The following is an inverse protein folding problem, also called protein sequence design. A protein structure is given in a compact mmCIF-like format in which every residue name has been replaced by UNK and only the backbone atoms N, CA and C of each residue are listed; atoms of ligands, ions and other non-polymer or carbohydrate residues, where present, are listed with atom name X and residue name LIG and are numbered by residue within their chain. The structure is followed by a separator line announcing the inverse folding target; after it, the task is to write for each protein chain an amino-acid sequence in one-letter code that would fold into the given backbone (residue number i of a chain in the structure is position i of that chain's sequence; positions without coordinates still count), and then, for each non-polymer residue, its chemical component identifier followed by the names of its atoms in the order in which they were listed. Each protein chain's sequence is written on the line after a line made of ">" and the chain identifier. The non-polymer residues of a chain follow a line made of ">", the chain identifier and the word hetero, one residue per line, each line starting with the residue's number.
data_IF_678353915144
#
_entry.id   IF_678353915144
#
_cell.length_a   1.000
_cell.length_b   1.000
_cell.length_c   1.000
_cell.angle_alpha   90.00
_cell.angle_beta   90.00
_cell.angle_gamma   90.00
#
_symmetry.space_group_name_H-M   'P 1'
#
loop_
_entity.id
_entity.type
_entity.pdbx_description
1 polymer ?
#
# COMPACT_ATOMS: atom_id res chain seq x y z
N UNK A 1 -29.15 24.09 -9.98
CA UNK A 1 -28.35 24.18 -10.05
C UNK A 1 -27.96 22.65 -9.26
N UNK A 2 -27.00 21.49 -9.70
CA UNK A 2 -27.12 20.39 -9.67
C UNK A 2 -25.95 20.37 -8.29
N UNK A 3 -26.46 19.20 -7.57
CA UNK A 3 -25.96 19.38 -6.11
C UNK A 3 -24.56 17.72 -5.69
N UNK A 4 -23.21 17.40 -5.51
CA UNK A 4 -22.72 16.90 -5.49
C UNK A 4 -22.38 16.85 -4.17
N UNK A 5 -22.84 15.53 -3.70
CA UNK A 5 -22.24 14.81 -2.43
C UNK A 5 -20.92 14.08 -2.41
N UNK A 6 -19.63 14.29 -1.75
CA UNK A 6 -18.81 13.55 -1.82
C UNK A 6 -18.54 12.84 -0.26
N UNK A 7 -18.32 11.60 0.02
CA UNK A 7 -18.52 11.21 1.37
C UNK A 7 -17.28 10.65 1.42
N UNK A 8 -16.48 11.37 2.43
CA UNK A 8 -14.99 10.58 2.83
C UNK A 8 -14.00 12.67 2.50
N UNK A 9 -13.45 13.26 3.00
CA UNK A 9 -12.48 14.21 3.29
C UNK A 9 -10.79 13.45 2.97
N UNK A 10 -10.82 12.45 2.21
CA UNK A 10 -9.64 11.64 2.10
C UNK A 10 -8.63 12.36 0.53
N UNK A 11 -7.49 11.66 0.47
CA UNK A 11 -7.04 11.94 -0.89
C UNK A 11 -7.87 11.91 -1.87
N UNK A 12 -8.26 11.01 -2.34
CA UNK A 12 -9.31 11.07 -3.79
C UNK A 12 -10.48 11.53 -3.75
N UNK A 13 -11.62 12.04 -2.43
CA UNK A 13 -12.99 13.19 -2.40
C UNK A 13 -12.15 14.63 -2.49
N UNK A 14 -10.83 14.76 -1.81
CA UNK A 14 -10.81 16.69 -1.56
C UNK A 14 -9.87 16.49 -3.30
N UNK A 15 -9.07 15.79 -4.23
CA UNK A 15 -9.17 15.98 -5.22
C UNK A 15 -10.49 16.07 -6.47
N UNK A 16 -11.37 14.84 -6.31
CA UNK A 16 -12.01 15.29 -7.00
C UNK A 16 -13.14 16.37 -7.00
N UNK A 17 -13.58 16.97 -5.69
CA UNK A 17 -13.88 18.12 -5.16
C UNK A 17 -12.56 19.48 -5.51
N UNK A 18 -11.61 19.44 -5.30
CA UNK A 18 -10.78 20.45 -6.28
C UNK A 18 -10.91 20.73 -7.47
N UNK A 19 -10.93 18.78 -8.01
CA UNK A 19 -11.54 19.17 -9.71
C UNK A 19 -13.16 19.93 -10.40
N UNK A 20 -14.19 19.30 -9.41
CA UNK A 20 -15.47 19.54 -9.73
C UNK A 20 -15.14 21.40 -9.47
N UNK A 21 -14.49 21.67 -8.68
CA UNK A 21 -14.76 23.30 -8.31
C UNK A 21 -13.67 23.78 -9.39
N UNK A 22 -13.17 23.29 -10.16
CA UNK A 22 -12.47 23.98 -11.12
C UNK A 22 -13.02 24.07 -12.48
N UNK A 23 -13.93 22.74 -12.98
CA UNK A 23 -14.21 22.26 -14.02
C UNK A 23 -15.53 22.79 -14.22
N UNK A 24 -16.05 22.90 -12.87
CA UNK A 24 -17.76 22.94 -13.28
C UNK A 24 -18.18 24.01 -11.84
N UNK A 25 -17.68 25.10 -11.42
CA UNK A 25 -17.95 25.80 -10.90
C UNK A 25 -19.46 26.25 -9.89
N UNK A 26 -20.19 25.78 -10.78
CA UNK A 26 -21.67 26.06 -11.29
C UNK A 26 -22.21 25.25 -10.33
N UNK A 27 -21.18 23.65 -9.89
CA UNK A 27 -22.29 22.78 -9.17
C UNK A 27 -21.81 23.09 -7.90
N UNK A 28 -22.95 22.91 -6.87
CA UNK A 28 -23.02 22.64 -5.60
C UNK A 28 -22.44 21.79 -5.23
N UNK A 29 -21.14 21.48 -4.29
CA UNK A 29 -20.33 20.46 -3.85
C UNK A 29 -20.58 20.36 -2.31
N UNK A 30 -20.84 19.50 -1.83
CA UNK A 30 -20.36 18.85 -0.44
C UNK A 30 -19.57 17.99 -0.06
N UNK A 31 -18.61 18.03 0.65
CA UNK A 31 -17.66 16.68 1.49
C UNK A 31 -18.18 16.68 2.52
N UNK A 32 -18.57 15.28 2.81
CA UNK A 32 -19.09 15.12 4.47
C UNK A 32 -17.12 14.45 4.91
N UNK A 33 -16.80 14.76 6.07
CA UNK A 33 -16.26 14.19 6.96
C UNK A 33 -16.49 13.76 8.24
N UNK A 34 -16.26 12.35 8.36
CA UNK A 34 -16.41 11.67 10.03
C UNK A 34 -15.63 12.42 11.19
N UNK A 35 -14.67 12.82 10.32
CA UNK A 35 -13.38 13.39 11.42
C UNK A 35 -13.13 14.51 11.24
N UNK A 36 -12.91 15.13 12.37
CA UNK A 36 -12.49 16.73 12.43
C UNK A 36 -11.89 17.04 12.09
N UNK A 37 -10.71 16.60 10.86
CA UNK A 37 -9.21 17.36 9.84
C UNK A 37 -10.09 16.51 9.05
N UNK A 38 -9.93 17.03 7.75
CA UNK A 38 -9.57 16.25 6.24
C UNK A 38 -8.16 16.22 5.90
N UNK A 39 -8.55 15.27 5.53
CA UNK A 39 -7.14 14.16 4.64
C UNK A 39 -5.90 13.85 6.07
N UNK A 40 -6.50 13.59 7.43
CA UNK A 40 -5.86 13.25 8.29
C UNK A 40 -4.85 12.25 8.01
N UNK A 41 -5.11 11.18 7.54
CA UNK A 41 -4.38 10.43 6.54
C UNK A 41 -2.93 10.46 5.70
N UNK A 42 -4.14 11.63 4.91
CA UNK A 42 -2.43 12.15 3.82
C UNK A 42 -1.84 12.92 4.16
N UNK A 43 -1.63 13.63 5.51
CA UNK A 43 -0.98 14.40 6.29
C UNK A 43 0.37 13.51 6.55
N UNK A 44 0.05 11.98 7.27
CA UNK A 44 1.02 11.52 8.27
C UNK A 44 1.66 10.01 7.00
N UNK A 45 1.18 10.16 5.59
CA UNK A 45 1.94 9.47 4.50
C UNK A 45 3.13 9.66 4.18
N UNK A 46 3.76 8.01 4.09
CA UNK A 46 5.56 8.52 3.70
C UNK A 46 6.38 8.89 4.95
N UNK A 47 5.53 8.62 6.04
CA UNK A 47 6.68 9.37 7.15
C UNK A 47 6.32 11.29 7.48
N UNK A 48 4.85 10.97 7.15
CA UNK A 48 4.95 13.06 6.71
C UNK A 48 5.52 13.73 5.19
N UNK A 49 5.86 13.18 4.97
CA UNK A 49 6.31 13.76 3.57
C UNK A 49 5.47 13.65 2.27
N UNK A 50 4.47 12.24 2.40
CA UNK A 50 3.53 12.47 1.35
C UNK A 50 4.34 11.28 0.25
N UNK A 51 4.28 10.73 -0.07
CA UNK A 51 4.95 9.57 -1.30
C UNK A 51 3.67 9.73 -1.80
N UNK A 52 3.47 11.11 -3.39
CA UNK A 52 2.73 10.91 -4.08
C UNK A 52 2.03 10.37 -5.00
N UNK A 53 3.23 9.74 -5.67
CA UNK A 53 2.99 8.58 -6.80
C UNK A 53 4.61 7.91 -6.90
N UNK A 54 4.47 7.46 -7.85
CA UNK A 54 5.99 6.43 -8.43
C UNK A 54 5.80 6.43 -9.84
N UNK A 55 7.07 6.20 -10.80
CA UNK A 55 7.11 6.73 -11.75
C UNK A 55 6.88 5.22 -12.87
N UNK A 56 7.09 4.58 -11.90
CA UNK A 56 6.26 2.80 -12.45
C UNK A 56 7.69 1.94 -13.22
N UNK A 57 9.03 3.05 -13.03
CA UNK A 57 10.35 2.01 -13.21
C UNK A 57 10.14 0.82 -12.82
N UNK A 58 10.97 -0.47 -12.88
CA UNK A 58 11.10 -1.41 -11.88
C UNK A 58 9.79 -2.18 -11.80
N UNK A 59 8.58 -1.89 -12.60
CA UNK A 59 7.14 -2.26 -12.41
C UNK A 59 7.06 -3.62 -13.59
N UNK A 60 7.00 -4.78 -13.97
CA UNK A 60 7.23 -5.51 -15.27
C UNK A 60 5.79 -5.87 -15.27
N UNK A 61 4.84 -5.53 -14.30
CA UNK A 61 3.11 -5.34 -14.85
C UNK A 61 2.38 -4.85 -13.62
N UNK A 62 1.44 -4.49 -13.91
CA UNK A 62 0.56 -3.85 -13.67
C UNK A 62 0.35 -4.12 -12.18
N UNK A 63 -0.39 -5.55 -12.73
CA UNK A 63 -0.34 -6.33 -11.74
C UNK A 63 0.58 -6.54 -9.98
N UNK A 64 1.87 -6.10 -10.31
CA UNK A 64 2.94 -6.58 -9.49
C UNK A 64 2.50 -4.90 -8.44
N UNK A 65 2.26 -3.62 -9.62
CA UNK A 65 1.67 -2.85 -8.16
C UNK A 65 0.20 -3.02 -7.52
N UNK A 66 -0.32 -2.99 -8.38
CA UNK A 66 -2.09 -3.57 -7.89
C UNK A 66 -2.53 -5.27 -8.08
N UNK A 67 -2.26 -5.51 -6.88
CA UNK A 67 -2.74 -7.55 -6.78
C UNK A 67 -3.93 -7.31 -7.05
N UNK A 68 -4.56 -6.28 -6.32
CA UNK A 68 -6.22 -5.96 -6.78
C UNK A 68 -6.99 -5.00 -7.22
N UNK A 69 -7.62 -5.40 -8.37
CA UNK A 69 -7.93 -3.88 -9.15
C UNK A 69 -6.87 -3.56 -10.16
N UNK A 70 -6.43 -4.81 -10.45
CA UNK A 70 -5.25 -3.61 -11.69
C UNK A 70 -5.91 -3.56 -13.05
N UNK A 71 -7.52 -4.07 -13.78
CA UNK A 71 -7.78 -4.14 -14.57
C UNK A 71 -8.74 -2.38 -14.36
N UNK A 72 -8.96 -2.02 -13.36
CA UNK A 72 -9.60 -0.11 -13.04
C UNK A 72 -8.52 0.39 -12.90
N UNK A 73 -7.86 0.02 -12.50
CA UNK A 73 -6.36 1.23 -12.71
C UNK A 73 -5.45 1.15 -13.93
N UNK A 74 -5.67 -0.06 -14.66
CA UNK A 74 -5.17 0.22 -15.87
C UNK A 74 -5.79 0.79 -17.24
N UNK A 75 -7.05 1.02 -16.69
CA UNK A 75 -8.17 2.70 -17.44
C UNK A 75 -7.95 3.83 -16.64
N UNK A 76 -7.89 3.95 -15.48
CA UNK A 76 -7.68 4.83 -14.48
C UNK A 76 -6.35 5.95 -15.01
N UNK A 77 -5.52 5.30 -14.91
CA UNK A 77 -3.84 5.68 -15.29
C UNK A 77 -3.99 5.99 -17.07
N UNK A 78 -5.00 5.56 -17.95
CA UNK A 78 -4.93 6.22 -19.16
C UNK A 78 -5.34 7.17 -19.27
N UNK A 79 -6.47 8.12 -18.40
CA UNK A 79 -6.90 8.93 -18.27
C UNK A 79 -6.28 9.99 -17.33
N UNK A 80 -6.35 9.41 -16.38
CA UNK A 80 -4.96 10.66 -15.41
C UNK A 80 -4.14 9.62 -14.63
N UNK A 81 -2.48 10.06 -15.29
CA UNK A 81 -1.31 9.19 -15.62
C UNK A 81 -0.53 9.97 -14.18
N UNK A 82 0.40 9.47 -13.87
CA UNK A 82 1.40 9.55 -12.48
C UNK A 82 2.16 10.73 -13.34
N UNK A 83 2.13 10.81 -14.44
CA UNK A 83 2.75 12.43 -15.09
C UNK A 83 1.70 13.49 -14.89
N UNK A 84 0.65 13.03 -15.10
CA UNK A 84 -0.36 13.98 -15.01
C UNK A 84 -1.02 14.76 -13.53
N UNK A 85 -0.57 13.52 -12.44
CA UNK A 85 -0.28 13.87 -11.16
C UNK A 85 0.39 14.90 -10.97
N UNK A 86 1.58 14.66 -11.25
CA UNK A 86 2.84 16.01 -10.98
C UNK A 86 2.54 17.06 -11.66
N UNK A 87 2.19 16.93 -12.76
CA UNK A 87 1.56 18.06 -13.40
C UNK A 87 0.53 18.83 -12.95
N UNK A 88 -0.33 18.38 -12.01
CA UNK A 88 -1.66 18.98 -11.46
C UNK A 88 -1.08 19.33 -10.20
N UNK A 89 -0.02 18.42 -9.29
CA UNK A 89 0.34 19.18 -7.99
C UNK A 89 1.44 20.29 -8.71
N UNK A 90 2.45 20.18 -9.37
CA UNK A 90 3.05 21.64 -9.56
C UNK A 90 2.37 22.50 -9.68
N UNK A 91 1.39 22.60 -10.20
CA UNK A 91 0.74 23.63 -10.84
C UNK A 91 -0.11 24.23 -9.84
N UNK A 92 -0.44 23.57 -9.01
CA UNK A 92 -1.00 24.20 -7.58
C UNK A 92 0.17 24.70 -6.57
N UNK A 93 1.28 24.46 -7.08
CA UNK A 93 2.24 25.19 -6.18
C UNK A 93 2.87 23.99 -5.01
N UNK A 94 2.44 22.93 -5.94
CA UNK A 94 3.63 21.40 -4.98
C UNK A 94 4.66 21.32 -5.69
N UNK A 95 6.25 21.52 -5.92
CA UNK A 95 6.84 21.12 -7.08
C UNK A 95 7.33 19.66 -6.52
N UNK A 96 7.28 18.54 -7.13
CA UNK A 96 8.03 17.58 -7.03
C UNK A 96 9.28 16.96 -7.62
N UNK A 97 9.60 16.28 -6.66
CA UNK A 97 10.92 15.55 -6.81
C UNK A 97 11.16 13.70 -6.71
N UNK A 98 11.67 13.20 -8.00
CA UNK A 98 11.99 11.54 -7.93
C UNK A 98 13.14 11.25 -6.43
N UNK A 99 12.85 10.32 -5.87
CA UNK A 99 14.10 9.92 -5.08
C UNK A 99 14.44 9.03 -6.04
N UNK A 100 15.24 7.90 -5.58
CA UNK A 100 16.20 6.69 -6.34
C UNK A 100 15.52 5.57 -5.85
N UNK A 101 14.29 5.42 -5.37
CA UNK A 101 13.15 4.59 -5.38
C UNK A 101 12.13 4.52 -5.78
N UNK A 102 12.09 5.49 -6.80
CA UNK A 102 11.25 5.59 -8.02
C UNK A 102 10.24 5.97 -7.44
N UNK A 103 10.08 6.86 -6.00
CA UNK A 103 8.84 7.61 -5.01
C UNK A 103 9.11 8.84 -5.47
N UNK A 104 7.94 9.41 -6.07
CA UNK A 104 7.89 11.05 -6.28
C UNK A 104 7.35 11.72 -4.84
N UNK A 105 8.24 12.59 -4.30
CA UNK A 105 7.48 13.73 -3.12
C UNK A 105 7.62 14.86 -3.03
N UNK A 106 6.85 15.31 -2.74
CA UNK A 106 6.99 17.20 -2.61
C UNK A 106 8.28 17.74 -2.54
N UNK A 107 8.70 18.89 -3.06
CA UNK A 107 10.46 18.93 -3.17
C UNK A 107 10.39 19.59 -1.43
N UNK A 108 9.35 20.12 -1.14
CA UNK A 108 9.47 20.24 0.41
C UNK A 108 9.79 19.63 1.67
N UNK A 109 9.41 18.11 1.47
CA UNK A 109 9.15 16.84 2.27
C UNK A 109 8.77 17.22 3.48
N UNK A 110 7.55 17.57 2.78
CA UNK A 110 6.47 18.15 3.55
C UNK A 110 4.86 17.69 3.35
N UNK A 111 4.00 16.92 3.96
CA UNK A 111 2.89 16.38 3.27
C UNK A 111 1.73 17.38 3.18
N UNK A 112 2.01 18.31 4.32
CA UNK A 112 0.91 19.76 4.21
C UNK A 112 1.29 20.38 3.31
N UNK A 113 1.93 20.32 2.40
CA UNK A 113 1.95 21.39 1.01
C UNK A 113 0.89 20.28 0.24
N UNK A 114 0.88 19.05 0.03
CA UNK A 114 -0.15 18.38 -0.79
C UNK A 114 -1.20 18.98 -0.34
N UNK A 115 -1.89 19.08 1.35
CA UNK A 115 -3.29 19.07 2.15
C UNK A 115 -3.32 20.39 1.57
N UNK A 116 -1.88 21.74 2.09
CA UNK A 116 -2.92 22.89 1.71
C UNK A 116 -3.26 23.30 -0.30
N UNK A 117 -2.53 22.81 -1.17
CA UNK A 117 -2.75 23.07 -2.08
C UNK A 117 -3.94 22.77 -2.51
N UNK A 118 -4.76 20.95 -1.78
CA UNK A 118 -5.68 20.21 -2.40
C UNK A 118 -7.29 21.47 -1.58
N UNK A 119 -6.59 22.29 -0.58
CA UNK A 119 -7.45 22.75 0.31
C UNK A 119 -7.69 24.15 -0.45
N UNK A 120 -7.25 24.49 -0.99
CA UNK A 120 -6.82 25.74 -1.68
C UNK A 120 -7.87 25.93 -3.00
N UNK A 121 -7.89 24.44 -3.73
CA UNK A 121 -8.42 23.83 -5.13
C UNK A 121 -9.60 23.56 -4.47
N UNK A 122 -9.98 23.05 -3.73
CA UNK A 122 -11.55 22.75 -3.73
C UNK A 122 -11.69 24.31 -2.76
N UNK A 123 -11.95 24.94 -2.94
CA UNK A 123 -12.57 26.73 -2.05
C UNK A 123 -13.90 26.68 -2.84
N UNK A 124 -14.72 26.68 -1.97
CA UNK A 124 -16.12 26.88 -2.23
C UNK A 124 -17.07 25.36 -2.04
N UNK A 125 -16.05 24.54 -1.91
CA UNK A 125 -16.97 23.53 -1.58
C UNK A 125 -17.22 23.66 0.23
N UNK A 126 -18.46 23.27 0.57
CA UNK A 126 -19.18 22.82 1.41
C UNK A 126 -18.72 21.79 2.32
N UNK A 127 -17.70 21.91 2.99
CA UNK A 127 -16.47 21.26 3.99
C UNK A 127 -17.55 20.65 5.35
N UNK A 128 -18.09 19.51 5.44
CA UNK A 128 -18.80 19.70 6.98
C UNK A 128 -18.16 18.25 7.60
N UNK A 129 -17.05 18.84 8.72
CA UNK A 129 -16.58 17.98 9.40
C UNK A 129 -17.16 17.01 10.58
N UNK A 130 -17.18 16.35 11.38
CA UNK A 130 -17.72 15.78 12.55
C UNK A 130 -19.08 15.43 11.42
N UNK A 131 -19.38 15.11 10.68
CA UNK A 131 -20.65 14.86 9.95
C UNK A 131 -20.17 13.65 9.17
N UNK A 132 -20.91 12.28 9.77
CA UNK A 132 -21.26 11.15 9.55
C UNK A 132 -22.13 10.83 8.82
N UNK A 133 -22.05 10.45 7.80
CA UNK A 133 -23.03 9.91 7.19
C UNK A 133 -23.39 8.32 7.43
N UNK A 134 -24.65 8.36 7.60
CA UNK A 134 -25.21 7.08 8.41
C UNK A 134 -26.16 6.06 7.21
N UNK A 135 -26.17 6.88 6.41
CA UNK A 135 -27.31 6.01 4.93
C UNK A 135 -27.37 7.01 3.65
N UNK A 136 -27.30 6.12 2.53
CA UNK A 136 -27.30 6.96 1.44
C UNK A 136 -29.11 5.84 0.72
N UNK A 137 -30.16 6.24 0.72
CA UNK A 137 -30.93 6.03 0.10
C UNK A 137 -30.90 6.38 -1.69
N UNK A 138 -31.89 5.24 -2.56
CA UNK A 138 -31.70 4.76 -4.02
C UNK A 138 -32.06 6.31 -4.30
N UNK A 139 -32.83 7.21 -4.06
CA UNK A 139 -32.79 8.40 -4.18
C UNK A 139 -31.60 9.99 -3.93
N UNK A 140 -30.65 9.35 -3.32
CA UNK A 140 -29.97 10.11 -3.44
C UNK A 140 -29.65 10.91 -2.08
N UNK A 141 -30.73 10.55 -1.13
CA UNK A 141 -30.54 11.56 0.39
C UNK A 141 -29.53 10.81 1.09
N UNK A 142 -28.86 11.20 1.50
CA UNK A 142 -27.18 11.61 1.82
C UNK A 142 -27.79 11.84 3.64
N UNK A 143 -28.12 10.76 4.43
CA UNK A 143 -28.40 10.96 5.89
C UNK A 143 -27.64 10.93 6.96
N UNK A 144 -27.20 12.27 7.77
CA UNK A 144 -26.42 12.23 9.01
C UNK A 144 -27.33 12.86 10.05
N UNK A 145 -26.53 12.03 11.14
CA UNK A 145 -26.96 12.43 12.26
C UNK A 145 -28.32 13.80 12.62
N UNK A 146 -27.52 14.96 11.82
CA UNK A 146 -28.01 16.41 11.94
C UNK A 146 -29.12 16.57 10.79
N UNK A 147 -28.95 16.14 9.75
CA UNK A 147 -30.45 16.35 8.71
C UNK A 147 -29.99 15.28 7.51
N UNK A 148 -30.78 15.53 6.66
CA UNK A 148 -31.46 14.52 5.52
C UNK A 148 -31.50 15.30 4.26
N UNK A 149 -30.15 15.53 3.21
CA UNK A 149 -29.80 16.05 2.32
C UNK A 149 -29.91 15.08 0.99
N UNK A 150 -30.79 15.55 0.09
CA UNK A 150 -30.51 15.27 -1.09
C UNK A 150 -29.61 15.52 -2.32
N UNK A 151 -29.45 14.91 -3.20
CA UNK A 151 -28.10 15.08 -3.96
C UNK A 151 -28.98 14.52 -5.43
N UNK A 152 -27.91 15.44 -6.73
CA UNK A 152 -28.27 14.65 -7.58
C UNK A 152 -27.28 13.43 -7.79
N UNK A 153 -25.90 13.45 -7.45
CA UNK A 153 -24.60 12.45 -7.65
C UNK A 153 -24.11 12.50 -6.39
N UNK A 154 -23.62 11.10 -6.11
CA UNK A 154 -22.75 11.24 -4.82
C UNK A 154 -21.66 10.08 -5.15
N UNK A 155 -20.47 10.71 -4.60
CA UNK A 155 -19.02 9.81 -4.43
C UNK A 155 -18.42 9.44 -3.13
N UNK A 156 -18.74 8.26 -2.87
CA UNK A 156 -17.68 7.67 -2.42
C UNK A 156 -17.19 7.33 -2.56
N UNK A 157 -16.05 7.74 -1.36
CA UNK A 157 -14.31 8.10 -0.61
C UNK A 157 -14.12 7.90 0.27
N UNK A 158 -14.61 7.14 1.40
CA UNK A 158 -14.22 7.10 2.36
C UNK A 158 -12.90 6.37 2.62
N UNK A 159 -12.35 5.46 1.86
CA UNK A 159 -10.85 4.82 1.95
C UNK A 159 -11.46 3.61 2.55
N UNK A 160 -10.13 2.74 2.94
CA UNK A 160 -10.65 1.73 3.56
C UNK A 160 -11.15 1.65 4.74
N UNK A 161 -12.01 0.63 4.82
CA UNK A 161 -12.70 0.59 5.78
C UNK A 161 -13.07 -0.73 6.37
N UNK A 162 -12.23 -1.45 7.16
CA UNK A 162 -12.11 -2.55 8.57
C UNK A 162 -13.38 -2.98 9.03
N UNK A 163 -14.15 -1.97 9.42
CA UNK A 163 -15.64 -2.72 9.98
C UNK A 163 -16.68 -2.06 8.62
N UNK A 164 -15.89 -2.61 7.73
CA UNK A 164 -17.11 -2.52 6.57
C UNK A 164 -17.81 -1.23 6.32
N UNK A 165 -19.10 -1.10 5.19
CA UNK A 165 -19.38 0.25 4.86
C UNK A 165 -21.06 0.40 5.32
N UNK A 166 -21.14 0.47 6.69
CA UNK A 166 -22.70 0.33 7.17
C UNK A 166 -23.61 1.15 5.97
N UNK A 167 -23.57 2.46 6.00
CA UNK A 167 -24.11 3.07 5.62
C UNK A 167 -24.26 2.96 3.87
N UNK A 168 -23.91 1.72 3.52
CA UNK A 168 -24.32 1.59 2.11
C UNK A 168 -25.11 0.34 2.50
N UNK A 169 -25.66 -0.05 3.32
CA UNK A 169 -26.48 -1.28 3.34
C UNK A 169 -27.66 -1.30 2.59
N UNK A 170 -28.53 -0.16 2.72
CA UNK A 170 -29.60 0.05 1.80
C UNK A 170 -29.74 0.09 0.37
N UNK A 171 -28.53 -0.25 0.26
CA UNK A 171 -27.78 -0.39 -2.02
C UNK A 171 -27.30 -1.64 -1.91
N UNK A 172 -28.37 -2.97 -2.90
CA UNK A 172 -27.91 -3.66 -3.23
C UNK A 172 -26.38 -3.92 -3.71
N UNK A 173 -24.84 -3.51 -3.43
CA UNK A 173 -24.50 -3.79 -3.63
C UNK A 173 -23.44 -5.02 -3.00
N UNK A 174 -22.73 -5.64 -4.16
CA UNK A 174 -21.75 -6.72 -3.74
C UNK A 174 -20.51 -6.04 -2.87
N UNK A 175 -20.25 -6.47 -1.76
CA UNK A 175 -18.63 -6.18 -0.86
C UNK A 175 -17.97 -7.05 -0.68
N UNK A 176 -16.97 -6.91 -0.78
CA UNK A 176 -15.47 -7.87 -0.90
C UNK A 176 -15.13 -7.49 0.85
N UNK A 177 -15.06 -8.72 1.45
CA UNK A 177 -14.73 -8.40 3.38
C UNK A 177 -13.28 -7.96 3.22
N UNK A 178 -13.46 -6.74 4.08
CA UNK A 178 -11.97 -5.80 4.51
C UNK A 178 -11.26 -7.10 4.89
N UNK A 179 -10.03 -6.63 4.73
CA UNK A 179 -8.93 -7.37 5.44
C UNK A 179 -7.59 -6.41 5.34
N UNK A 180 -6.45 -6.56 6.28
CA UNK A 180 -5.30 -5.57 6.45
C UNK A 180 -4.59 -5.74 5.16
N UNK A 181 -3.70 -5.37 4.57
CA UNK A 181 -2.96 -5.04 3.81
C UNK A 181 -1.81 -3.96 3.85
N UNK A 182 -0.51 -4.32 3.64
CA UNK A 182 1.25 -3.32 4.15
C UNK A 182 1.14 -3.69 5.49
N UNK A 183 1.55 -4.93 6.17
CA UNK A 183 1.54 -4.57 7.72
C UNK A 183 2.74 -5.74 8.00
N UNK A 184 3.27 -5.34 8.28
CA UNK A 184 4.59 -5.55 9.12
C UNK A 184 4.82 -7.05 9.78
N UNK A 185 5.26 -8.34 9.53
CA UNK A 185 5.68 -9.81 10.43
C UNK A 185 6.24 -9.72 11.66
N UNK A 186 5.08 -10.45 12.68
CA UNK A 186 5.92 -10.93 14.00
C UNK A 186 6.10 -12.37 14.41
N UNK A 187 7.55 -12.38 14.03
CA UNK A 187 8.47 -13.24 14.57
C UNK A 187 8.86 -13.38 16.30
N UNK A 188 8.88 -14.68 16.88
CA UNK A 188 9.13 -14.79 17.94
C UNK A 188 10.44 -15.52 18.21
N UNK A 189 11.36 -14.99 17.71
CA UNK A 189 13.28 -15.38 17.67
C UNK A 189 13.76 -13.98 18.14
N UNK A 190 13.93 -14.78 19.65
CA UNK A 190 14.85 -13.75 20.30
C UNK A 190 16.49 -13.15 19.54
N UNK A 191 16.83 -13.96 19.24
CA UNK A 191 17.99 -14.19 18.80
C UNK A 191 18.06 -13.20 17.09
N UNK A 192 16.85 -13.31 16.67
CA UNK A 192 16.91 -12.30 15.29
C UNK A 192 16.50 -11.13 15.79
N UNK A 193 15.66 -11.16 16.30
CA UNK A 193 15.12 -9.82 17.24
C UNK A 193 16.16 -9.15 18.08
N UNK A 194 17.21 -9.53 18.04
CA UNK A 194 18.19 -8.82 19.17
C UNK A 194 18.95 -8.12 17.75
N UNK A 195 19.00 -8.39 16.84
CA UNK A 195 19.40 -7.61 15.24
C UNK A 195 18.49 -6.75 14.67
N UNK A 196 17.36 -5.97 15.92
CA UNK A 196 17.12 -5.01 15.30
C UNK A 196 17.96 -3.69 14.79
N UNK A 197 17.46 -3.11 13.43
CA UNK A 197 17.58 -1.60 13.00
C UNK A 197 18.44 -2.77 11.69
N UNK A 198 19.09 -3.31 11.82
CA UNK A 198 19.44 -3.99 10.33
C UNK A 198 18.15 -4.02 9.41
N UNK A 199 19.05 -3.55 8.02
CA UNK A 199 18.89 -3.44 6.86
C UNK A 199 19.42 -3.73 5.65
N UNK A 200 18.84 -4.86 4.93
CA UNK A 200 19.10 -5.16 3.69
C UNK A 200 18.46 -5.65 2.82
N UNK A 201 18.89 -6.21 1.43
CA UNK A 201 17.93 -6.55 0.30
C UNK A 201 17.99 -8.26 0.60
N UNK A 202 17.00 -8.40 0.97
CA UNK A 202 16.31 -9.97 0.74
C UNK A 202 15.23 -9.87 -0.16
N UNK A 203 15.47 -11.79 -0.16
CA UNK A 203 13.55 -12.30 -0.80
C UNK A 203 13.19 -13.03 0.10
N UNK A 204 11.63 -12.82 0.73
CA UNK A 204 10.91 -13.43 1.43
C UNK A 204 10.00 -14.35 0.53
N UNK A 205 9.31 -14.99 0.99
CA UNK A 205 8.20 -16.08 0.74
C UNK A 205 7.35 -16.63 1.80
N UNK A 206 6.04 -17.04 1.37
CA UNK A 206 5.30 -17.69 2.12
C UNK A 206 5.30 -19.13 2.24
N UNK A 207 5.30 -19.90 2.65
CA UNK A 207 5.98 -21.29 2.42
C UNK A 207 4.71 -22.00 2.22
N UNK A 208 4.45 -22.84 0.94
CA UNK A 208 3.57 -23.82 0.42
C UNK A 208 2.22 -22.83 -0.13
N UNK A 209 3.06 -21.55 -0.82
CA UNK A 209 2.50 -20.37 -1.61
C UNK A 209 3.20 -19.97 -2.80
N UNK A 210 2.24 -19.68 -3.42
CA UNK A 210 3.10 -18.59 -5.10
C UNK A 210 3.86 -17.60 -4.55
N UNK A 211 3.25 -16.23 -3.00
CA UNK A 211 3.49 -15.43 -2.71
C UNK A 211 4.90 -14.98 -2.07
N UNK A 212 5.73 -14.43 -2.56
CA UNK A 212 7.29 -13.87 -2.74
C UNK A 212 7.12 -12.18 -2.74
N UNK A 213 8.25 -11.82 -2.54
CA UNK A 213 8.20 -10.32 -2.42
C UNK A 213 9.76 -10.23 -2.24
N UNK A 214 10.91 -8.93 -2.97
CA UNK A 214 12.00 -8.91 -2.59
C UNK A 214 12.24 -7.44 -2.76
N UNK A 215 12.94 -6.76 -1.54
CA UNK A 215 13.56 -5.60 -1.09
C UNK A 215 14.16 -5.45 -0.14
N UNK A 216 14.49 -4.21 0.09
CA UNK A 216 14.54 -3.76 1.28
C UNK A 216 13.93 -4.73 2.49
N UNK A 217 14.65 -5.55 3.69
CA UNK A 217 14.08 -6.33 4.41
C UNK A 217 14.68 -5.30 5.87
N UNK A 218 13.68 -5.01 6.93
CA UNK A 218 14.35 -4.37 7.88
C UNK A 218 13.81 -5.34 9.29
N UNK A 219 15.22 -5.64 10.00
CA UNK A 219 14.94 -6.47 11.48
C UNK A 219 14.33 -5.67 12.28
N UNK A 220 13.29 -5.84 12.93
CA UNK A 220 12.25 -5.06 13.97
C UNK A 220 12.85 -5.91 15.43
N UNK A 221 12.15 -5.59 16.97
CA UNK A 221 12.37 -6.13 17.97
C UNK A 221 10.73 -6.33 18.13
N UNK A 222 10.37 -7.00 16.99
CA UNK A 222 9.43 -7.79 17.04
C UNK A 222 9.32 -8.64 15.87
N UNK A 223 10.15 -9.02 14.97
CA UNK A 223 10.09 -9.55 14.15
C UNK A 223 10.59 -8.72 12.31
N UNK A 224 9.93 -8.79 11.56
CA UNK A 224 10.14 -8.19 10.26
C UNK A 224 9.63 -7.09 9.56
N UNK A 225 9.85 -6.05 8.75
CA UNK A 225 9.46 -4.75 8.39
C UNK A 225 10.12 -4.67 7.32
N UNK A 226 9.90 -3.21 6.26
CA UNK A 226 10.28 -2.68 5.21
C UNK A 226 9.72 -3.30 4.08
N UNK A 227 10.54 -3.12 3.03
CA UNK A 227 9.44 -2.74 1.77
C UNK A 227 9.34 -4.40 1.05
N UNK A 228 10.40 -5.18 1.42
CA UNK A 228 9.92 -6.81 1.48
C UNK A 228 8.84 -7.16 2.19
N UNK A 229 8.71 -7.15 3.44
CA UNK A 229 7.90 -7.45 4.19
C UNK A 229 6.46 -6.81 3.95
N UNK A 230 6.16 -5.45 3.35
CA UNK A 230 5.25 -5.17 3.30
C UNK A 230 4.45 -5.48 1.93
N UNK A 231 5.12 -5.40 0.38
CA UNK A 231 5.22 -6.33 -0.78
C UNK A 231 4.33 -7.72 -0.44
N UNK A 232 5.08 -8.73 0.24
CA UNK A 232 4.52 -10.10 0.61
C UNK A 232 3.02 -9.72 1.34
N UNK A 233 3.22 -9.57 2.77
CA UNK A 233 1.82 -8.81 2.98
C UNK A 233 0.83 -8.52 2.10
N UNK A 234 0.90 -7.29 1.54
CA UNK A 234 0.07 -7.30 0.50
C UNK A 234 -0.86 -8.29 -0.60
N UNK A 235 0.55 -9.16 -0.88
CA UNK A 235 0.39 -10.01 -1.79
C UNK A 235 -0.26 -11.58 -1.34
N UNK A 236 0.08 -11.16 -0.07
CA UNK A 236 -0.73 -12.44 0.43
C UNK A 236 -1.70 -12.42 1.66
N UNK A 237 -2.11 -10.90 1.11
CA UNK A 237 -3.42 -10.36 2.00
C UNK A 237 -4.55 -11.34 2.81
N UNK A 238 -5.06 -11.60 1.39
CA UNK A 238 -6.63 -12.71 1.80
C UNK A 238 -6.35 -13.70 2.20
N UNK A 239 -5.34 -14.58 2.01
CA UNK A 239 -4.81 -15.78 2.29
C UNK A 239 -3.93 -15.73 3.63
N UNK A 240 -3.55 -14.68 4.44
CA UNK A 240 -2.72 -14.52 5.48
C UNK A 240 -4.17 -13.99 6.59
N UNK A 241 -5.28 -13.34 6.09
CA UNK A 241 -6.16 -13.25 6.71
C UNK A 241 -7.22 -14.72 7.39
N UNK A 242 -7.71 -15.46 6.16
CA UNK A 242 -8.31 -16.74 5.93
C UNK A 242 -7.08 -18.24 6.70
N UNK A 243 -5.80 -17.77 7.33
CA UNK A 243 -4.68 -18.80 7.88
C UNK A 243 -4.84 -18.08 9.17
N UNK A 244 -5.58 -17.05 9.76
CA UNK A 244 -5.90 -16.16 10.47
C UNK A 244 -4.13 -15.84 11.12
N UNK A 245 -3.18 -15.32 10.02
CA UNK A 245 -2.25 -14.88 10.32
C UNK A 245 -0.97 -15.63 10.90
N UNK A 246 -1.11 -17.11 10.45
CA UNK A 246 -0.67 -18.10 10.60
C UNK A 246 0.24 -18.66 9.57
N UNK A 247 1.58 -19.27 9.69
CA UNK A 247 2.12 -19.88 8.32
C UNK A 247 3.86 -19.62 8.50
N UNK A 248 4.43 -20.13 7.62
CA UNK A 248 5.92 -20.08 7.40
C UNK A 248 6.99 -19.22 6.51
N UNK A 249 7.66 -18.42 7.26
CA UNK A 249 8.16 -17.30 6.31
C UNK A 249 9.31 -17.95 5.77
N UNK A 250 9.76 -17.84 4.49
CA UNK A 250 10.95 -18.08 4.56
C UNK A 250 12.17 -17.09 3.73
N UNK A 251 13.08 -16.50 4.37
CA UNK A 251 14.02 -15.90 4.01
C UNK A 251 15.04 -15.91 3.00
N UNK A 252 15.74 -15.60 1.67
CA UNK A 252 16.57 -15.53 1.21
C UNK A 252 17.55 -14.40 1.17
N UNK A 253 18.54 -14.59 2.23
CA UNK A 253 19.07 -13.38 2.73
C UNK A 253 20.25 -12.80 1.89
N UNK A 254 20.16 -13.37 0.49
CA UNK A 254 21.30 -13.26 -0.32
C UNK A 254 20.51 -12.64 -1.82
N UNK A 255 19.44 -13.33 -2.05
CA UNK A 255 18.60 -13.13 -3.23
C UNK A 255 19.03 -13.94 -4.15
N UNK A 256 19.64 -14.87 -4.18
CA UNK A 256 20.50 -15.68 -4.90
C UNK A 256 19.93 -17.22 -5.34
N UNK A 257 20.29 -18.22 -5.99
CA UNK A 257 19.86 -18.79 -5.64
C UNK A 257 20.84 -20.04 -5.19
N UNK A 258 20.54 -21.30 -4.81
CA UNK A 258 21.11 -22.87 -3.91
C UNK A 258 22.92 -22.71 -4.84
N UNK A 259 22.77 -22.94 -6.00
CA UNK A 259 23.86 -23.02 -6.76
C UNK A 259 24.53 -21.73 -6.60
N UNK A 260 24.71 -20.60 -6.84
CA UNK A 260 24.87 -19.23 -6.75
C UNK A 260 25.87 -19.20 -5.45
N UNK A 261 24.95 -19.69 -4.25
CA UNK A 261 25.57 -19.62 -2.85
C UNK A 261 26.48 -20.55 -2.33
N UNK A 262 26.04 -21.78 -3.15
CA UNK A 262 27.13 -22.71 -2.65
C UNK A 262 28.34 -22.42 -3.41
N UNK A 263 28.30 -22.29 -4.66
CA UNK A 263 29.52 -21.81 -5.53
C UNK A 263 30.21 -20.36 -5.06
N UNK A 264 29.54 -19.65 -3.84
CA UNK A 264 30.32 -18.51 -3.12
C UNK A 264 31.52 -19.38 -2.25
N UNK A 265 30.12 -20.20 -1.69
CA UNK A 265 30.86 -20.54 -0.18
C UNK A 265 32.26 -21.47 -0.57
N UNK A 266 31.71 -22.27 -1.91
CA UNK A 266 33.54 -22.91 -2.20
C UNK A 266 34.52 -22.69 -2.65
N UNK A 267 34.03 -21.48 -3.11
CA UNK A 267 34.88 -20.19 -3.73
C UNK A 267 35.65 -19.38 -2.48
N UNK A 268 35.14 -19.10 -1.49
CA UNK A 268 35.80 -18.75 -0.12
C UNK A 268 36.32 -19.25 0.05
N UNK A 269 36.20 -20.97 0.62
CA UNK A 269 36.65 -21.94 1.07
C UNK A 269 37.97 -22.10 0.75
N UNK A 270 38.39 -21.85 -1.19
CA UNK A 270 39.48 -21.92 -1.64
C UNK A 270 40.97 -20.77 -1.33
N UNK A 271 39.70 -19.88 -1.48
CA UNK A 271 40.18 -18.65 -1.29
C UNK A 271 41.49 -18.13 -0.19
N UNK A 272 40.40 -19.03 1.14
CA UNK A 272 41.00 -18.38 2.49
C UNK A 272 40.88 -19.85 3.49
N UNK A 273 41.62 -20.53 2.96
CA UNK A 273 41.07 -21.50 4.05
C UNK A 273 41.70 -21.54 5.30
N UNK A 274 42.60 -20.96 5.74
CA UNK A 274 42.91 -20.61 7.02
C UNK A 274 42.54 -19.70 7.77
N UNK A 275 41.37 -19.20 6.74
CA UNK A 275 40.66 -17.95 7.61
C UNK A 275 39.07 -18.39 8.56
N UNK A 276 39.20 -17.44 9.28
CA UNK A 276 37.80 -18.09 10.26
C UNK A 276 36.45 -17.95 9.09
N UNK A 277 35.28 -18.48 9.13
CA UNK A 277 34.32 -18.77 8.57
C UNK A 277 33.49 -16.94 8.99
N UNK A 278 33.67 -16.80 9.66
CA UNK A 278 32.95 -15.66 10.85
C UNK A 278 33.82 -14.73 10.29
N UNK A 279 34.96 -14.48 9.58
CA UNK A 279 36.11 -13.33 8.98
C UNK A 279 35.43 -12.77 7.66
N UNK A 280 35.10 -13.82 6.60
CA UNK A 280 34.61 -13.41 5.56
C UNK A 280 32.57 -13.67 5.09
N UNK A 281 32.39 -12.68 4.56
CA UNK A 281 30.70 -12.58 4.90
C UNK A 281 30.28 -11.47 4.05
N UNK A 282 29.50 -12.12 2.91
CA UNK A 282 28.57 -11.61 2.37
C UNK A 282 27.33 -10.37 2.70
N UNK A 283 26.44 -10.57 3.96
CA UNK A 283 26.40 -9.61 4.54
C UNK A 283 27.54 -8.93 6.23
N UNK A 284 25.87 -7.98 6.64
CA UNK A 284 26.43 -7.40 7.88
C UNK A 284 26.88 -8.66 9.12
N UNK A 285 28.00 -8.57 9.52
CA UNK A 285 28.23 -9.04 10.62
C UNK A 285 27.59 -9.75 11.92
N UNK A 286 26.68 -8.92 12.41
CA UNK A 286 26.03 -9.64 12.98
C UNK A 286 24.91 -10.50 12.48
N UNK A 287 24.74 -9.88 11.72
CA UNK A 287 23.63 -11.34 10.84
C UNK A 287 24.54 -12.56 10.45
N UNK A 288 25.94 -12.15 9.91
CA UNK A 288 26.60 -13.44 9.70
C UNK A 288 26.34 -14.28 10.88
N UNK A 289 26.94 -13.80 12.10
CA UNK A 289 27.43 -14.23 13.22
C UNK A 289 25.96 -15.42 13.43
N UNK A 290 24.82 -14.58 13.37
CA UNK A 290 23.60 -15.46 13.99
C UNK A 290 23.64 -16.44 12.75
N UNK A 291 23.41 -16.14 11.41
CA UNK A 291 23.08 -17.26 10.29
C UNK A 291 24.74 -18.32 10.85
N UNK A 292 25.67 -18.43 10.86
CA UNK A 292 26.81 -19.82 11.53
C UNK A 292 26.28 -20.02 12.73
N UNK A 293 25.39 -19.25 14.14
CA UNK A 293 25.02 -19.88 15.11
C UNK A 293 23.89 -20.96 14.72
N UNK A 294 22.77 -20.19 13.64
CA UNK A 294 21.44 -20.56 13.31
C UNK A 294 22.02 -22.38 12.57
N UNK A 295 23.01 -22.23 11.49
CA UNK A 295 23.67 -23.19 10.92
C UNK A 295 24.20 -24.34 11.44
N UNK A 296 24.49 -24.44 12.54
CA UNK A 296 24.89 -25.01 13.77
C UNK A 296 26.25 -25.40 13.44
N UNK A 297 27.00 -24.17 13.27
CA UNK A 297 28.55 -24.25 13.31
C UNK A 297 28.99 -23.24 14.27
N UNK A 298 30.26 -24.59 14.84
CA UNK A 298 30.98 -24.58 15.26
C UNK A 298 31.86 -22.85 15.65
N UNK A 299 31.78 -21.84 17.01
CA UNK A 299 32.97 -20.76 16.82
C UNK A 299 34.46 -21.46 16.35
N UNK A 300 34.91 -20.29 15.65
CA UNK A 300 36.37 -20.39 15.20
C UNK A 300 36.30 -21.40 14.57
N UNK A 301 35.62 -21.88 13.46
CA UNK A 301 35.62 -22.73 12.32
C UNK A 301 36.09 -21.85 11.29
N UNK A 302 37.27 -22.70 11.02
CA UNK A 302 38.02 -22.23 9.74
C UNK A 302 37.72 -22.69 8.55
N UNK A 303 37.67 -21.99 7.08
CA UNK A 303 37.34 -22.78 6.33
C UNK A 303 37.33 -23.62 5.16
N UNK A 304 38.66 -24.09 5.79
CA UNK A 304 38.86 -25.86 5.60
C UNK A 304 38.16 -26.39 5.88
N UNK A 305 37.94 -26.34 7.35
CA UNK A 305 36.67 -27.00 8.16
C UNK A 305 35.67 -27.38 7.81
N UNK A 306 34.77 -26.45 7.07
CA UNK A 306 33.42 -26.61 7.12
C UNK A 306 32.90 -27.94 6.39
N UNK A 307 33.85 -28.48 5.12
CA UNK A 307 33.61 -29.46 5.20
C UNK A 307 32.09 -29.55 4.11
N UNK A 308 31.68 -30.48 3.69
CA UNK A 308 30.52 -30.68 2.83
C UNK A 308 28.75 -30.49 3.88
N UNK A 309 28.77 -30.94 4.76
CA UNK A 309 27.99 -30.89 6.03
C UNK A 309 27.57 -29.35 6.54
N UNK A 310 28.69 -28.62 6.33
CA UNK A 310 28.24 -27.64 7.18
C UNK A 310 28.26 -26.64 6.14
N UNK A 311 28.96 -26.88 4.60
CA UNK A 311 28.69 -25.96 3.70
C UNK A 311 26.76 -26.48 3.09
N UNK A 312 26.38 -27.56 3.27
CA UNK A 312 25.06 -27.84 2.97
C UNK A 312 23.61 -26.92 3.75
N UNK A 313 24.58 -27.12 5.47
CA UNK A 313 23.46 -26.13 6.13
C UNK A 313 23.81 -24.93 6.24
N UNK A 314 24.65 -24.18 5.90
CA UNK A 314 24.74 -22.80 5.82
C UNK A 314 24.31 -22.38 4.97
N UNK A 315 24.15 -23.05 3.36
CA UNK A 315 23.49 -22.60 2.08
C UNK A 315 21.95 -22.43 2.18
N UNK A 316 21.58 -24.06 3.35
CA UNK A 316 20.06 -24.05 3.36
C UNK A 316 19.52 -22.65 3.87
N UNK A 317 20.18 -22.31 5.25
CA UNK A 317 20.09 -20.99 6.05
C UNK A 317 20.22 -19.73 5.36
N UNK A 318 20.68 -19.54 4.58
CA UNK A 318 21.52 -18.57 3.23
C UNK A 318 20.56 -18.09 2.75
N UNK A 319 19.69 -19.24 1.87
CA UNK A 319 18.87 -19.06 0.67
C UNK A 319 16.93 -19.68 1.39
N UNK A 320 17.27 -20.11 2.00
CA UNK A 320 15.45 -20.38 2.83
C UNK A 320 15.61 -20.82 4.54
N UNK A 321 16.00 -19.50 4.71
CA UNK A 321 15.84 -19.64 6.44
C UNK A 321 14.43 -19.20 6.84
N UNK A 322 13.64 -20.10 7.71
CA UNK A 322 12.33 -19.95 8.06
C UNK A 322 12.26 -19.87 9.43
N UNK A 323 11.08 -18.93 9.39
CA UNK A 323 10.24 -18.29 10.69
C UNK A 323 8.63 -18.93 10.94
N UNK A 324 8.42 -19.05 12.13
CA UNK A 324 7.13 -19.33 12.07
C UNK A 324 6.74 -18.21 12.43
N UNK A 325 5.54 -18.04 11.32
CA UNK A 325 4.76 -16.28 11.65
C UNK A 325 3.49 -16.54 12.84
N UNK A 326 4.04 -15.33 13.78
CA UNK A 326 3.49 -15.48 14.38
C UNK A 326 2.14 -14.45 14.88
N UNK A 327 1.37 -13.87 14.04
CA UNK A 327 0.46 -13.15 13.36
C UNK A 327 1.31 -11.26 12.84
N UNK A 328 0.47 -10.88 12.87
CA UNK A 328 0.50 -9.17 12.19
C UNK A 328 1.26 -8.73 13.45
N UNK A 329 1.85 -7.47 13.16
CA UNK A 329 2.31 -6.66 14.87
C UNK A 329 0.88 -6.24 15.35
N UNK A 330 1.25 -6.03 16.30
CA UNK A 330 0.24 -4.88 17.41
C UNK A 330 -0.39 -4.00 17.29
N UNK A 331 0.96 -3.17 16.44
CA UNK A 331 0.59 -1.59 15.87
C UNK A 331 -0.76 -1.37 14.77
N UNK A 332 -2.12 -1.24 15.19
CA UNK A 332 -3.38 -1.07 14.98
C UNK A 332 -3.25 -0.41 13.67
N UNK A 333 -2.31 0.70 13.03
CA UNK A 333 -2.24 1.17 12.20
C UNK A 333 -1.90 0.25 10.54
N UNK A 334 -3.38 -0.77 10.42
CA UNK A 334 -3.14 -1.17 8.89
C UNK A 334 -2.75 0.17 8.11
N UNK A 335 -1.56 0.37 6.87
CA UNK A 335 -1.41 1.41 6.46
C UNK A 335 -2.92 1.38 4.94
N UNK A 336 -3.06 -0.10 4.71
CA UNK A 336 -4.19 -0.20 3.46
C UNK A 336 -4.86 -1.58 4.27
N UNK A 337 -6.23 -1.28 3.32
CA UNK A 337 -7.23 -2.32 3.41
C UNK A 337 -7.29 -2.84 2.26
N UNK A 338 -7.22 -4.09 2.10
CA UNK A 338 -7.87 -5.11 0.37
C UNK A 338 -9.20 -4.89 1.10
N UNK A 339 -10.18 -4.90 0.01
CA UNK A 339 -11.49 -5.29 0.11
C UNK A 339 -12.23 -3.65 -0.08
N UNK A 340 -13.59 -3.98 -0.05
CA UNK A 340 -14.54 -2.61 -0.19
C UNK A 340 -15.71 -3.31 -1.36
N UNK A 341 -15.57 -2.33 -2.21
CA UNK A 341 -16.91 -2.32 -3.13
C UNK A 341 -16.40 -3.18 -4.23
N UNK A 342 -17.03 -4.23 -4.29
CA UNK A 342 -17.05 -5.60 -5.51
C UNK A 342 -16.23 -4.22 -7.05
N UNK A 343 -15.74 -4.60 -7.80
CA UNK A 343 -15.50 -4.38 -9.07
C UNK A 343 -16.84 -4.51 -10.15
N UNK A 344 -17.23 -5.14 -9.53
CA UNK A 344 -18.12 -5.77 -10.84
C UNK A 344 -19.75 -4.87 -10.80
N UNK A 345 -19.58 -4.07 -9.28
CA UNK A 345 -20.75 -2.96 -9.29
C UNK A 345 -20.35 -1.99 -10.11
N UNK A 346 -19.42 -1.78 -10.40
CA UNK A 346 -19.11 -0.48 -11.54
C UNK A 346 -18.79 -0.39 -12.66
N UNK A 347 -18.95 0.72 -13.29
CA UNK A 347 -18.46 0.76 -14.88
C UNK A 347 -16.95 1.46 -14.58
N UNK A 348 -15.97 0.28 -15.89
CA UNK A 348 -14.53 0.66 -15.28
C UNK A 348 -13.91 1.39 -16.04
N UNK A 349 -14.81 2.37 -16.47
CA UNK A 349 -14.29 3.73 -17.13
C UNK A 349 -14.84 4.89 -16.66
N UNK A 350 -15.88 4.92 -16.20
CA UNK A 350 -16.60 6.03 -15.00
C UNK A 350 -16.84 5.74 -13.83
N UNK A 351 -16.66 4.57 -13.48
CA UNK A 351 -16.25 4.19 -11.68
C UNK A 351 -17.61 4.63 -11.18
N UNK A 352 -19.22 5.03 -11.75
CA UNK A 352 -20.42 4.77 -11.52
C UNK A 352 -20.54 3.46 -11.25
N UNK A 353 -21.48 3.28 -10.32
CA UNK A 353 -22.08 2.37 -10.00
C UNK A 353 -23.12 2.22 -11.23
N UNK A 354 -23.25 0.38 -12.05
CA UNK A 354 -24.02 0.01 -12.86
C UNK A 354 -25.97 0.11 -12.05
N UNK A 355 -25.88 -0.64 -11.47
CA UNK A 355 -27.36 -0.53 -10.88
C UNK A 355 -27.83 0.86 -10.10
N UNK A 356 -26.76 2.08 -9.78
CA UNK A 356 -27.55 2.93 -8.90
C UNK A 356 -26.46 4.33 -10.20
N UNK A 357 -27.23 4.84 -11.20
CA UNK A 357 -26.97 6.00 -12.21
C UNK A 357 -26.82 7.43 -11.39
N UNK A 358 -25.56 8.28 -11.29
CA UNK A 358 -25.08 8.92 -10.38
C UNK A 358 -24.40 8.61 -8.93
N UNK A 359 -24.34 7.41 -8.51
CA UNK A 359 -23.66 6.95 -7.95
C UNK A 359 -21.99 6.72 -8.05
N UNK A 360 -20.72 6.97 -7.34
CA UNK A 360 -19.30 6.95 -7.90
C UNK A 360 -18.72 6.42 -6.84
N UNK A 361 -17.92 5.55 -7.36
CA UNK A 361 -16.92 5.42 -5.83
C UNK A 361 -15.32 5.75 -6.57
N UNK A 362 -14.68 6.16 -5.74
CA UNK A 362 -12.88 6.65 -6.06
C UNK A 362 -12.13 6.43 -4.57
N UNK A 363 -10.81 5.71 -5.04
CA UNK A 363 -9.96 5.06 -3.87
C UNK A 363 -10.09 3.98 -3.39
N UNK A 364 -9.58 4.13 -1.93
CA UNK A 364 -9.67 2.34 -1.22
C UNK A 364 -10.67 2.42 -0.68
N UNK A 365 -11.89 3.17 -1.18
CA UNK A 365 -13.41 2.62 -0.98
C UNK A 365 -13.90 1.29 -1.96
N UNK A 366 -13.06 1.23 -3.24
CA UNK A 366 -13.23 0.04 -3.96
C UNK A 366 -12.37 -1.03 -3.71
N UNK A 367 -12.64 -2.51 -4.07
CA UNK A 367 -11.45 -3.53 -4.07
C UNK A 367 -10.36 -3.22 -4.80
N UNK A 368 -9.43 -2.18 -4.40
CA UNK A 368 -8.28 -1.88 -5.14
C UNK A 368 -7.39 -1.33 -3.80
N UNK A 369 -6.54 -2.15 -3.97
CA UNK A 369 -5.25 -2.09 -3.35
C UNK A 369 -3.79 -2.10 -4.11
N UNK A 370 -2.74 -1.17 -3.31
CA UNK A 370 -1.54 -1.25 -4.10
C UNK A 370 0.14 -2.04 -2.96
N UNK A 371 1.07 -2.13 -3.72
CA UNK A 371 2.34 -2.38 -2.37
C UNK A 371 2.32 -0.59 -1.90
N UNK A 372 3.21 -0.97 -1.45
CA UNK A 372 4.24 0.66 -0.44
C UNK A 372 4.94 1.02 -2.27
N UNK A 373 5.23 2.07 -2.20
CA UNK A 373 5.94 3.07 -3.37
C UNK A 373 4.74 4.37 -3.81
N UNK A 374 3.76 5.00 -3.14
CA UNK A 374 2.70 6.09 -3.66
C UNK A 374 1.63 5.51 -4.57
N UNK A 375 1.58 4.34 -4.69
CA UNK A 375 0.69 3.83 -6.06
C UNK A 375 -0.86 4.07 -5.37
N UNK A 376 -0.97 3.78 -3.93
CA UNK A 376 -2.43 3.88 -3.72
C UNK A 376 -2.79 5.35 -3.75
N UNK A 377 -1.78 6.65 -3.33
CA UNK A 377 -1.95 7.54 -3.16
C UNK A 377 -2.33 8.05 -5.27
N UNK A 378 -1.93 7.58 -5.92
CA UNK A 378 -1.79 7.31 -7.63
C UNK A 378 -3.44 7.13 -7.51
N UNK A 379 -3.73 5.71 -7.20
CA UNK A 379 -5.07 4.92 -7.70
C UNK A 379 -6.21 6.25 -7.00
N UNK A 380 -5.97 6.74 -5.83
CA UNK A 380 -6.70 7.93 -5.34
C UNK A 380 -6.83 8.98 -5.90
N UNK A 381 -5.63 9.67 -6.73
CA UNK A 381 -5.65 10.59 -7.66
C UNK A 381 -6.70 10.21 -9.17
N UNK A 382 -5.92 9.01 -9.38
CA UNK A 382 -6.55 8.52 -10.86
C UNK A 382 -8.41 8.19 -10.88
N UNK A 383 -8.20 7.31 -9.75
CA UNK A 383 -10.07 7.42 -9.74
C UNK A 383 -11.01 8.32 -8.81
N UNK A 384 -10.20 9.62 -8.46
CA UNK A 384 -11.11 10.92 -7.82
C UNK A 384 -11.37 11.40 -9.50
N UNK A 385 -10.04 11.49 -10.53
CA UNK A 385 -10.63 12.13 -11.77
C UNK A 385 -11.39 11.88 -12.46
N UNK A 386 -11.31 10.21 -12.69
CA UNK A 386 -12.31 9.84 -13.41
C UNK A 386 -13.56 9.75 -12.86
N UNK A 387 -14.37 9.94 -11.77
CA UNK A 387 -15.49 10.57 -10.72
C UNK A 387 -15.48 11.74 -11.10
N UNK A 388 -14.98 12.90 -11.28
CA UNK A 388 -15.06 14.47 -11.23
C UNK A 388 -15.43 14.58 -12.95
N UNK A 389 -14.65 14.18 -13.65
CA UNK A 389 -14.80 13.89 -15.06
C UNK A 389 -16.04 13.19 -15.49
N UNK A 390 -16.53 12.27 -14.65
CA UNK A 390 -17.61 11.41 -15.60
C UNK A 390 -18.74 12.30 -15.06
N UNK A 391 -18.72 12.50 -13.66
CA UNK A 391 -19.80 13.84 -13.44
C UNK A 391 -19.90 14.76 -14.49
N UNK A 392 -19.38 15.30 -14.92
CA UNK A 392 -18.98 16.54 -15.75
C UNK A 392 -19.82 16.04 -17.00
N UNK A 393 -19.35 14.73 -17.45
CA UNK A 393 -20.07 14.62 -18.82
C UNK A 393 -21.66 14.40 -18.53
N UNK A 394 -22.14 13.94 -17.26
CA UNK A 394 -23.70 13.60 -17.19
C UNK A 394 -24.30 14.62 -16.64
N UNK A 395 -23.34 16.33 -16.59
CA UNK A 395 -23.96 17.38 -16.24
C UNK A 395 -24.17 18.35 -17.49
N UNK A 396 -23.48 18.23 -18.35
CA UNK A 396 -23.72 18.42 -19.93
C UNK A 396 -24.56 17.65 -21.10
N UNK A 397 -25.14 16.59 -20.59
CA UNK A 397 -26.40 15.98 -21.25
C UNK A 397 -27.14 16.25 -20.78
#
# INVERSE_FOLDING_TARGET
>A
MKRVAIIGAGAAGCFCAALLREWAPELSVTVFEAGAKPMAKLAITGGGRCNLTNDFQGIQSLAEAYPRGERVMKRALKVFSQEDAIAWFTAHGVPCVLQEDHCWFPQSQDAMDVVRALQRAMRGADVRLNTKVISICHSFVVKTPQDDNPFDYVVVTTGGAPKGLPFLEGLELELVPPVPSLFTFTVKDAALNALTGLVLEAQMSLQGTSFKAQGPLLITDWGFSGPATLKLSSYAARHLAETGYKGTLAVNWLCANEEEVRGWLQRSASAHPQKLVSSVHPVQQRLWDYLLAKAGLREGLRWAELGSKGLNRLTAVLTHDTYPLSGKSKFREEFVTAGGVALSNIGLNTLESKQYPGLFFAGEVLDIDAITGGFNLQAAWSTGYVCAESILKCTRT
#
